data_IF_159386246092
#
_entry.id   IF_159386246092
#
_cell.length_a   1.000
_cell.length_b   1.000
_cell.length_c   1.000
_cell.angle_alpha   90.00
_cell.angle_beta   90.00
_cell.angle_gamma   90.00
#
_symmetry.space_group_name_H-M   'P 1'
#
loop_
_entity.id
_entity.type
_entity.pdbx_description
1 polymer ?
#
# COMPACT_ATOMS: atom_id res chain seq x y z
N UNK A 1 -5.34 17.07 6.28
CA UNK A 1 -6.42 16.44 5.85
C UNK A 1 -5.37 15.65 4.72
N UNK A 2 -6.29 13.98 4.66
CA UNK A 2 -5.56 13.22 3.81
C UNK A 2 -6.06 13.37 2.37
N UNK A 3 -4.65 13.15 1.39
CA UNK A 3 -4.98 13.68 -0.09
C UNK A 3 -4.52 11.66 -0.84
N UNK A 4 -4.88 11.74 -2.04
CA UNK A 4 -4.37 10.76 -2.52
C UNK A 4 -2.95 11.14 -3.96
N UNK A 5 -2.26 10.26 -3.66
CA UNK A 5 -1.00 10.57 -4.30
C UNK A 5 -0.97 9.93 -5.32
N UNK A 6 -1.93 9.04 -5.57
CA UNK A 6 -2.07 8.19 -6.64
C UNK A 6 -3.46 8.51 -7.49
N UNK A 7 -3.85 8.04 -8.69
CA UNK A 7 -4.87 7.93 -9.09
C UNK A 7 -5.03 6.37 -9.61
N UNK A 8 -6.48 6.44 -10.18
CA UNK A 8 -6.64 4.90 -10.64
C UNK A 8 -8.13 5.68 -11.32
N UNK A 9 -9.10 4.55 -11.81
CA UNK A 9 -10.18 4.76 -12.81
C UNK A 9 -11.58 5.84 -11.65
N UNK A 10 -11.32 5.62 -10.41
CA UNK A 10 -11.94 6.34 -9.41
C UNK A 10 -11.84 7.16 -9.39
N UNK A 11 -10.48 7.88 -9.10
CA UNK A 11 -9.86 8.70 -8.73
C UNK A 11 -8.60 9.14 -8.99
N UNK A 12 -8.37 10.92 -8.82
CA UNK A 12 -7.20 11.44 -8.97
C UNK A 12 -6.34 11.78 -8.14
N UNK A 13 -5.33 12.07 -8.24
CA UNK A 13 -3.74 12.57 -7.69
C UNK A 13 -4.53 14.06 -7.24
N UNK A 14 -4.20 14.24 -6.36
CA UNK A 14 -4.78 15.21 -5.22
C UNK A 14 -6.13 15.31 -4.60
N UNK A 15 -6.80 14.08 -5.22
CA UNK A 15 -8.15 14.32 -4.50
C UNK A 15 -7.86 14.00 -3.14
N UNK A 16 -9.06 14.95 -2.35
CA UNK A 16 -9.26 14.57 -1.06
C UNK A 16 -10.01 13.19 -0.68
N UNK A 17 -9.12 12.33 0.70
CA UNK A 17 -9.78 11.18 1.28
C UNK A 17 -10.62 11.32 2.68
N UNK A 18 -11.70 11.07 2.51
CA UNK A 18 -13.01 11.14 3.42
C UNK A 18 -12.23 10.11 4.70
N UNK A 19 -12.27 10.70 6.04
CA UNK A 19 -11.43 10.01 7.24
C UNK A 19 -12.46 8.87 7.92
N UNK A 20 -13.92 9.57 7.51
CA UNK A 20 -15.06 8.26 7.84
C UNK A 20 -15.05 7.39 7.25
N UNK A 21 -14.88 6.98 5.67
CA UNK A 21 -14.78 5.96 4.85
C UNK A 21 -13.91 6.24 3.69
N UNK A 22 -12.56 5.57 4.18
CA UNK A 22 -11.44 5.85 3.41
C UNK A 22 -11.24 5.19 2.54
N UNK A 23 -12.47 4.11 2.10
CA UNK A 23 -12.15 3.06 1.11
C UNK A 23 -13.29 2.91 0.30
N UNK A 24 -13.96 3.95 0.61
CA UNK A 24 -15.46 4.21 -0.19
C UNK A 24 -15.11 4.23 -1.66
N UNK A 25 -14.07 4.49 -2.50
CA UNK A 25 -13.53 4.74 -4.13
C UNK A 25 -13.05 2.96 -4.32
N UNK A 26 -12.78 2.46 -3.33
CA UNK A 26 -12.78 1.12 -3.60
C UNK A 26 -13.44 0.35 -4.35
N UNK A 27 -14.30 0.61 -3.87
CA UNK A 27 -15.99 -0.11 -4.42
C UNK A 27 -16.18 -0.03 -5.65
N UNK A 28 -15.81 0.79 -6.36
CA UNK A 28 -15.77 1.12 -7.93
C UNK A 28 -14.82 0.37 -8.73
N UNK A 29 -13.81 -0.01 -8.02
CA UNK A 29 -12.71 -0.68 -8.80
C UNK A 29 -12.85 -1.72 -8.96
N UNK A 30 -12.16 -2.39 -9.88
CA UNK A 30 -12.21 -3.49 -10.58
C UNK A 30 -10.83 -4.21 -10.91
N UNK A 31 -10.14 -5.12 -10.97
CA UNK A 31 -9.13 -5.93 -11.59
C UNK A 31 -8.70 -5.17 -12.63
N UNK A 32 -7.07 -4.38 -13.22
CA UNK A 32 -6.89 -3.41 -14.04
C UNK A 32 -5.17 -3.26 -13.95
N UNK A 33 -4.42 -4.05 -14.40
CA UNK A 33 -2.86 -3.86 -14.69
C UNK A 33 -2.60 -2.09 -14.96
N UNK A 34 -3.70 -1.49 -15.72
CA UNK A 34 -3.20 -0.05 -15.46
C UNK A 34 -3.25 1.00 -14.89
N UNK A 35 -4.14 0.69 -13.58
CA UNK A 35 -4.67 1.03 -12.22
C UNK A 35 -3.24 0.83 -11.46
N UNK A 36 -3.28 -0.92 -11.80
CA UNK A 36 -2.37 -1.47 -10.44
C UNK A 36 -1.11 -0.83 -10.76
N UNK A 37 -0.77 -1.03 -11.74
CA UNK A 37 1.14 -0.45 -12.29
C UNK A 37 1.00 1.05 -12.22
N UNK A 38 0.02 2.10 -12.69
CA UNK A 38 -0.31 3.78 -12.34
C UNK A 38 -0.19 4.00 -11.08
N UNK A 39 -0.47 3.30 -10.38
CA UNK A 39 -0.83 3.28 -8.49
C UNK A 39 0.56 3.00 -8.12
N UNK A 40 1.04 1.85 -8.60
CA UNK A 40 2.80 1.87 -8.09
C UNK A 40 3.60 2.97 -8.40
N UNK A 41 3.66 2.97 -9.64
CA UNK A 41 4.78 3.98 -10.33
C UNK A 41 4.44 5.40 -9.62
N UNK A 42 3.00 6.05 -9.26
CA UNK A 42 3.21 7.72 -8.62
C UNK A 42 3.64 7.21 -7.08
N UNK A 43 3.09 6.23 -6.46
CA UNK A 43 3.68 5.89 -5.07
C UNK A 43 5.12 6.08 -4.80
N UNK A 44 5.90 5.34 -5.61
CA UNK A 44 7.27 5.65 -5.85
C UNK A 44 7.46 7.21 -6.19
N UNK A 45 6.97 7.50 -7.31
CA UNK A 45 7.72 8.74 -7.71
C UNK A 45 7.37 10.02 -6.56
N UNK A 46 6.08 10.02 -5.73
CA UNK A 46 5.59 10.64 -4.83
C UNK A 46 6.66 10.69 -3.44
N UNK A 47 7.69 9.52 -3.64
CA UNK A 47 8.14 9.11 -2.23
C UNK A 47 7.27 8.96 -0.70
N UNK A 48 5.94 8.92 -0.92
CA UNK A 48 5.04 8.44 -0.06
C UNK A 48 4.76 7.32 -0.30
N UNK A 49 5.82 6.24 0.26
CA UNK A 49 5.75 5.13 0.37
C UNK A 49 5.13 5.22 1.78
N UNK A 50 4.11 4.68 2.18
CA UNK A 50 3.26 4.37 3.66
C UNK A 50 4.62 3.71 4.28
N UNK A 51 5.56 3.23 4.09
CA UNK A 51 6.44 2.90 4.98
C UNK A 51 7.74 3.81 5.09
N UNK A 52 7.89 4.96 4.41
CA UNK A 52 8.94 5.97 4.21
C UNK A 52 8.55 6.90 5.61
N UNK A 53 7.04 6.96 5.80
CA UNK A 53 6.25 8.23 6.88
C UNK A 53 6.14 7.07 7.99
N UNK A 54 6.59 5.67 8.45
CA UNK A 54 6.20 5.26 9.24
C UNK A 54 6.31 5.36 10.89
N UNK A 55 7.18 6.69 10.93
CA UNK A 55 7.69 7.33 12.11
C UNK A 55 6.41 8.05 12.82
N UNK A 56 5.56 8.42 12.37
CA UNK A 56 4.77 9.63 12.52
C UNK A 56 3.29 8.82 12.61
N UNK A 57 2.67 8.86 14.09
CA UNK A 57 1.31 8.94 14.20
C UNK A 57 0.23 9.78 13.81
N UNK A 58 0.76 10.06 12.40
CA UNK A 58 -0.44 11.20 12.09
C UNK A 58 -1.99 10.13 11.58
N UNK A 59 -3.04 10.96 11.82
CA UNK A 59 -3.99 10.10 11.19
C UNK A 59 -4.69 11.01 9.89
N UNK A 60 -3.96 11.35 9.31
CA UNK A 60 -4.20 11.79 7.36
C UNK A 60 -3.32 10.69 6.84
N UNK A 61 -1.84 10.46 7.68
CA UNK A 61 -1.59 9.23 7.06
C UNK A 61 -1.65 7.75 7.23
N UNK A 62 -2.71 7.74 8.37
CA UNK A 62 -3.16 6.41 8.59
C UNK A 62 -4.87 6.64 7.40
N UNK A 63 -5.32 7.42 7.28
CA UNK A 63 -6.40 7.67 6.51
C UNK A 63 -6.02 7.21 4.92
N UNK A 64 -5.05 8.28 4.44
CA UNK A 64 -4.64 7.66 3.14
C UNK A 64 -3.96 6.07 3.35
N UNK A 65 -3.56 6.09 3.90
CA UNK A 65 -2.80 4.23 3.99
C UNK A 65 -4.11 3.63 4.05
N UNK A 66 -5.33 3.58 4.62
CA UNK A 66 -6.29 2.99 4.82
C UNK A 66 -6.95 2.62 3.21
N UNK A 67 -7.04 4.16 2.67
CA UNK A 67 -7.76 4.28 1.29
C UNK A 67 -6.63 3.24 0.31
N UNK A 68 -5.09 3.88 0.06
CA UNK A 68 -4.77 3.45 -0.77
C UNK A 68 -4.50 1.52 -1.13
N UNK A 69 -4.45 0.79 0.30
CA UNK A 69 -4.62 -0.62 0.54
C UNK A 69 -5.92 -0.96 -0.21
N UNK A 70 -6.86 -0.41 0.40
CA UNK A 70 -8.36 -0.84 -0.55
C UNK A 70 -8.34 -0.66 -2.09
N UNK A 71 -7.67 1.02 -2.10
CA UNK A 71 -7.71 0.66 -3.39
C UNK A 71 -6.78 -0.47 -4.47
N UNK A 72 -5.48 -0.25 -4.01
CA UNK A 72 -5.03 -1.37 -4.48
C UNK A 72 -4.78 -2.85 -4.88
N UNK A 73 -5.55 -3.40 -3.75
CA UNK A 73 -6.30 -4.66 -3.43
C UNK A 73 -7.64 -4.97 -4.46
N UNK A 74 -8.27 -3.59 -4.73
CA UNK A 74 -9.28 -3.48 -5.96
C UNK A 74 -8.68 -3.68 -7.29
N UNK A 75 -7.52 -3.08 -7.54
CA UNK A 75 -7.14 -2.74 -9.01
C UNK A 75 -5.79 -3.89 -9.11
N UNK A 76 -5.22 -4.82 -7.80
CA UNK A 76 -4.28 -5.79 -8.20
C UNK A 76 -5.02 -6.88 -9.29
N UNK A 77 -4.09 -7.43 -9.79
CA UNK A 77 -4.63 -8.59 -10.16
C UNK A 77 -4.71 -10.25 -9.29
N UNK A 78 -5.37 -10.76 -9.62
CA UNK A 78 -5.11 -12.44 -9.15
C UNK A 78 -4.11 -12.75 -8.68
N UNK A 79 -2.67 -12.49 -9.44
CA UNK A 79 -1.29 -12.46 -9.29
C UNK A 79 -1.02 -12.54 -8.06
N UNK A 80 -1.37 -11.36 -7.44
CA UNK A 80 -1.05 -10.39 -6.48
C UNK A 80 -1.97 -10.01 -5.45
N UNK A 81 -2.98 -10.00 -5.78
CA UNK A 81 -4.46 -9.84 -4.67
C UNK A 81 -4.26 -10.68 -3.45
N UNK A 82 -4.24 -12.02 -3.26
CA UNK A 82 -3.97 -12.77 -2.16
C UNK A 82 -2.94 -11.62 -1.21
N UNK A 83 -1.47 -12.01 -1.44
CA UNK A 83 -0.11 -10.88 -1.11
C UNK A 83 -0.52 -9.67 -0.59
N UNK A 84 -1.62 -8.54 -1.39
CA UNK A 84 -1.67 -7.48 -1.17
C UNK A 84 -2.73 -7.04 -0.08
N UNK A 85 -3.94 -8.37 0.48
CA UNK A 85 -4.43 -8.80 1.32
C UNK A 85 -3.81 -9.10 2.97
N UNK A 86 -1.90 -10.16 2.69
CA UNK A 86 -1.54 -9.99 3.99
C UNK A 86 -0.60 -8.82 4.15
N UNK A 87 -0.09 -8.11 3.17
CA UNK A 87 0.72 -6.82 3.36
C UNK A 87 0.05 -5.45 3.92
N UNK A 88 -1.71 -5.50 2.81
CA UNK A 88 -2.20 -4.30 3.68
C UNK A 88 -2.14 -3.74 4.40
N UNK A 89 -3.27 -5.16 5.81
CA UNK A 89 -2.92 -4.99 7.04
C UNK A 89 -1.98 -4.74 8.13
N UNK A 90 -0.91 -5.38 7.38
CA UNK A 90 0.57 -4.88 8.22
C UNK A 90 1.07 -3.57 8.00
N UNK A 91 0.68 -2.95 6.93
CA UNK A 91 1.02 -2.17 6.76
C UNK A 91 0.33 -0.80 7.22
N UNK A 92 -0.97 -0.65 7.31
CA UNK A 92 -2.10 -0.09 8.50
C UNK A 92 -2.00 -0.54 9.59
N UNK A 93 -1.45 -1.43 10.08
CA UNK A 93 -0.86 -1.72 11.83
C UNK A 93 -0.01 -0.88 11.94
N UNK A 94 1.39 -1.13 11.13
CA UNK A 94 2.47 -0.07 11.51
C UNK A 94 2.51 1.23 11.56
N UNK A 95 1.44 1.79 10.37
CA UNK A 95 0.95 3.30 10.37
C UNK A 95 0.41 3.55 11.60
N UNK A 96 -0.55 2.86 12.49
CA UNK A 96 -1.48 3.12 13.31
C UNK A 96 -0.39 2.99 14.63
N UNK A 97 0.70 2.05 14.67
CA UNK A 97 1.24 1.95 15.89
C UNK A 97 2.33 3.15 16.20
N UNK A 98 2.96 4.03 15.14
CA UNK A 98 3.65 5.19 14.47
C UNK A 98 4.76 4.03 14.16
N UNK A 99 5.07 3.63 13.88
CA UNK A 99 5.89 2.18 13.20
C UNK A 99 6.77 1.53 13.91
N UNK A 100 5.95 1.49 15.09
CA UNK A 100 6.31 0.11 16.00
C UNK A 100 6.37 -1.44 15.13
N UNK A 101 6.92 -1.82 14.55
CA UNK A 101 6.94 -3.20 13.82
C UNK A 101 7.02 -4.27 14.54
N UNK A 102 7.12 -4.09 15.75
CA UNK A 102 6.87 -5.73 17.11
C UNK A 102 5.42 -4.96 17.09
N UNK A 103 4.69 -4.43 16.56
CA UNK A 103 3.16 -4.41 16.94
C UNK A 103 2.21 -5.58 15.91
N UNK A 104 3.13 -5.84 14.83
CA UNK A 104 2.76 -7.00 13.98
C UNK A 104 3.11 -8.26 15.01
N UNK A 105 1.76 -9.12 14.98
CA UNK A 105 2.30 -10.71 15.25
C UNK A 105 3.19 -11.17 14.74
N UNK A 106 3.99 -11.84 15.68
CA UNK A 106 5.20 -12.43 14.99
C UNK A 106 5.02 -13.93 14.05
N UNK A 107 4.01 -14.34 13.75
CA UNK A 107 3.77 -15.25 12.93
C UNK A 107 3.47 -14.55 11.63
N UNK A 108 3.43 -13.67 11.01
CA UNK A 108 2.98 -12.34 10.42
C UNK A 108 4.04 -12.03 9.29
N UNK A 109 5.16 -11.67 10.47
CA UNK A 109 6.59 -10.95 9.25
C UNK A 109 6.81 -11.78 8.33
N UNK A 110 7.10 -13.42 8.54
CA UNK A 110 7.58 -14.19 7.47
C UNK A 110 6.18 -14.24 5.86
N UNK A 111 5.25 -14.18 6.43
CA UNK A 111 3.91 -14.32 5.70
C UNK A 111 4.34 -12.47 4.46
N UNK A 112 3.83 -11.34 5.22
CA UNK A 112 4.26 -10.29 5.07
C UNK A 112 5.81 -9.84 3.92
N UNK A 113 6.64 -10.65 4.42
CA UNK A 113 8.11 -10.65 3.61
C UNK A 113 7.91 -11.65 2.15
N UNK A 114 7.27 -12.81 2.41
CA UNK A 114 6.81 -13.16 1.13
C UNK A 114 5.97 -12.17 0.22
N UNK A 115 5.22 -11.93 0.69
CA UNK A 115 4.33 -11.11 -0.09
C UNK A 115 4.55 -10.18 -0.35
N UNK A 116 5.30 -9.39 0.24
CA UNK A 116 6.15 -8.32 -0.54
C UNK A 116 7.37 -8.43 -1.67
N UNK A 117 7.92 -9.77 -1.10
CA UNK A 117 8.65 -10.27 -2.48
C UNK A 117 7.77 -10.61 -3.73
N UNK A 118 6.73 -11.15 -3.53
CA UNK A 118 5.90 -11.54 -4.99
C UNK A 118 5.14 -10.58 -5.27
N UNK A 119 5.34 -9.21 -4.29
CA UNK A 119 4.24 -8.06 -4.72
C UNK A 119 5.63 -7.32 -5.95
N UNK A 120 7.11 -7.06 -5.36
CA UNK A 120 7.74 -6.91 -5.55
C UNK A 120 8.76 -7.78 -7.24
N UNK A 121 8.24 -8.92 -7.28
CA UNK A 121 8.64 -9.49 -8.45
C UNK A 121 7.06 -9.07 -9.57
N UNK A 122 6.25 -9.18 -9.34
CA UNK A 122 5.56 -8.95 -10.24
C UNK A 122 5.02 -7.35 -10.37
N UNK A 123 5.25 -6.36 -9.73
CA UNK A 123 5.47 -4.73 -10.29
C UNK A 123 6.65 -4.22 -10.84
N UNK A 124 7.78 -5.21 -10.86
CA UNK A 124 9.09 -5.03 -11.80
C UNK A 124 8.64 -6.11 -13.21
N UNK A 125 8.34 -7.44 -13.33
CA UNK A 125 7.71 -7.81 -14.30
C UNK A 125 6.58 -7.35 -14.95
N UNK A 126 5.62 -6.96 -14.49
CA UNK A 126 4.71 -6.70 -15.20
C UNK A 126 3.71 -4.75 -15.38
N UNK A 127 4.81 -4.07 -14.12
CA UNK A 127 4.79 -2.87 -14.12
C UNK A 127 6.40 -1.84 -14.80
N UNK A 128 7.33 -2.60 -14.32
CA UNK A 128 8.20 -2.16 -14.66
C UNK A 128 9.22 -1.28 -13.45
N UNK A 129 8.32 -1.89 -12.41
CA UNK A 129 8.61 -0.92 -11.25
C UNK A 129 9.60 -1.31 -9.48
N UNK A 130 10.44 -1.14 -9.60
CA UNK A 130 11.42 -1.41 -8.17
C UNK A 130 11.00 -0.97 -7.75
N UNK A 131 10.22 -2.06 -6.31
CA UNK A 131 9.79 -2.23 -5.15
C UNK A 131 10.63 -2.53 -4.06
N UNK A 132 11.93 -3.27 -4.33
CA UNK A 132 13.05 -3.41 -3.43
C UNK A 132 13.23 -2.45 -2.82
N UNK A 133 13.59 -1.17 -2.33
CA UNK A 133 13.92 -0.12 -1.90
C UNK A 133 12.70 -0.30 -1.06
N UNK A 134 11.54 -0.41 -0.99
CA UNK A 134 9.95 0.03 -0.80
C UNK A 134 9.96 -1.34 -0.02
N UNK A 135 10.14 -2.49 -0.01
CA UNK A 135 9.37 -3.74 0.48
C UNK A 135 10.89 -4.30 1.47
N UNK A 136 11.94 -3.66 1.39
CA UNK A 136 12.86 -4.53 2.14
C UNK A 136 12.89 -3.99 3.64
N UNK A 137 12.12 -2.83 4.07
CA UNK A 137 11.67 -2.13 5.30
C UNK A 137 10.79 -2.96 5.93
N UNK A 138 10.22 -3.49 5.17
CA UNK A 138 9.35 -4.55 6.20
C UNK A 138 9.57 -6.28 6.60
N UNK A 139 10.80 -6.80 5.82
CA UNK A 139 11.76 -7.56 5.83
C UNK A 139 13.26 -7.36 6.77
N UNK A 140 13.42 -5.74 6.55
CA UNK A 140 14.58 -5.35 7.16
C UNK A 140 14.45 -5.20 8.83
N UNK A 141 13.20 -6.09 9.92
CA UNK A 141 13.95 -5.76 11.13
C UNK A 141 15.24 -6.42 11.68
N UNK A 142 16.65 -5.53 11.79
CA UNK A 142 17.92 -5.76 11.69
C UNK A 142 17.48 -4.96 13.48
#
# INVERSE_FOLDING_TARGET
MAVRWWSNTAVKVGSTISAARPDSAAAALHPSQGDYCGMLKQTLAAQNLILSALADSDPALLTSTRAFVAEIEGVASASVSAQWHVLGPAAVAVVKSGGNTKALPSGDLAAVSRAGTAITADAQQNCGVDLSGVIALLGGVK
#
